data_IF_875336278597
#
_entry.id   IF_875336278597
#
_cell.length_a   1.000
_cell.length_b   1.000
_cell.length_c   1.000
_cell.angle_alpha   90.00
_cell.angle_beta   90.00
_cell.angle_gamma   90.00
#
_symmetry.space_group_name_H-M   'P 1'
#
loop_
_entity.id
_entity.type
_entity.pdbx_description
1 polymer ?
#
# COMPACT_ATOMS: atom_id res chain seq x y z
N UNK A 1 9.98 2.84 -20.75
CA UNK A 1 9.64 1.72 -21.89
C UNK A 1 9.82 0.48 -20.36
N UNK A 2 8.80 -0.41 -20.74
CA UNK A 2 8.41 -1.64 -19.92
C UNK A 2 9.54 -2.90 -20.13
N UNK A 3 10.35 -3.28 -18.95
CA UNK A 3 11.10 -4.93 -19.66
C UNK A 3 10.42 -5.51 -17.79
N UNK A 4 9.19 -5.93 -18.03
CA UNK A 4 8.73 -6.95 -17.09
C UNK A 4 8.54 -7.95 -17.66
N UNK A 5 9.22 -8.39 -16.70
CA UNK A 5 8.58 -10.29 -16.27
C UNK A 5 8.84 -10.81 -16.87
N UNK A 6 9.64 -11.71 -18.11
CA UNK A 6 9.42 -13.08 -18.68
C UNK A 6 9.93 -14.28 -17.58
N UNK A 7 10.33 -14.11 -16.78
CA UNK A 7 11.24 -15.00 -15.91
C UNK A 7 9.98 -15.69 -14.68
N UNK A 8 8.92 -15.28 -14.39
CA UNK A 8 7.68 -15.48 -14.16
C UNK A 8 6.90 -16.39 -14.80
N UNK A 9 6.69 -16.34 -15.93
CA UNK A 9 5.79 -17.03 -16.58
C UNK A 9 6.15 -18.25 -16.98
N UNK A 10 7.36 -18.42 -17.20
CA UNK A 10 8.48 -19.36 -17.67
C UNK A 10 8.25 -20.66 -16.71
N UNK A 11 8.75 -20.10 -15.45
CA UNK A 11 8.89 -21.24 -14.01
C UNK A 11 6.95 -21.09 -13.38
N UNK A 12 6.09 -20.81 -14.49
CA UNK A 12 4.73 -21.30 -14.01
C UNK A 12 4.32 -22.46 -14.93
N UNK A 13 4.79 -22.12 -16.08
CA UNK A 13 5.10 -22.95 -16.87
C UNK A 13 5.40 -24.84 -16.90
N UNK A 14 6.99 -24.05 -16.14
CA UNK A 14 7.47 -25.55 -15.90
C UNK A 14 6.87 -26.35 -14.59
N UNK A 15 6.32 -25.58 -13.52
CA UNK A 15 5.53 -25.93 -12.71
C UNK A 15 4.29 -26.77 -12.98
N UNK A 16 3.29 -26.82 -13.83
CA UNK A 16 2.48 -26.83 -14.49
C UNK A 16 2.51 -28.54 -15.46
N UNK A 17 3.68 -28.13 -15.91
CA UNK A 17 4.10 -29.53 -16.86
C UNK A 17 4.74 -30.89 -16.15
N UNK A 18 5.30 -30.14 -15.22
CA UNK A 18 6.13 -31.41 -13.97
C UNK A 18 4.68 -32.22 -13.17
N UNK A 19 3.85 -31.47 -12.66
CA UNK A 19 2.61 -32.29 -12.51
C UNK A 19 1.78 -33.18 -13.08
N UNK A 20 2.01 -33.22 -14.33
CA UNK A 20 0.96 -33.65 -15.34
C UNK A 20 1.69 -34.93 -15.91
N UNK A 21 2.65 -35.25 -15.25
CA UNK A 21 3.98 -36.32 -15.92
C UNK A 21 4.32 -37.36 -14.93
N UNK A 22 3.61 -37.56 -13.70
CA UNK A 22 3.85 -38.46 -13.17
C UNK A 22 2.38 -39.46 -12.43
N UNK A 23 1.80 -40.16 -13.75
CA UNK A 23 0.95 -40.61 -13.85
C UNK A 23 1.07 -42.14 -14.47
N UNK A 24 1.83 -42.27 -15.18
CA UNK A 24 2.06 -43.67 -15.53
C UNK A 24 3.81 -44.07 -16.02
N UNK A 25 4.04 -45.28 -15.33
CA UNK A 25 5.23 -46.20 -15.62
C UNK A 25 6.45 -45.81 -16.39
N UNK A 26 7.73 -45.64 -15.66
CA UNK A 26 8.86 -45.99 -16.41
C UNK A 26 10.26 -45.96 -15.55
N UNK A 27 10.34 -46.95 -14.56
CA UNK A 27 11.56 -47.22 -13.49
C UNK A 27 12.19 -47.40 -13.70
N UNK A 28 12.74 -47.13 -15.55
CA UNK A 28 14.28 -47.68 -15.87
C UNK A 28 14.85 -46.91 -16.93
N UNK A 29 14.65 -45.46 -17.06
CA UNK A 29 14.72 -44.49 -17.79
C UNK A 29 15.51 -43.60 -17.11
N UNK A 30 15.06 -42.76 -15.58
CA UNK A 30 15.41 -41.57 -15.01
C UNK A 30 16.36 -42.34 -14.11
N UNK A 31 17.29 -43.17 -14.24
CA UNK A 31 18.55 -43.39 -13.68
C UNK A 31 20.12 -42.99 -14.64
N UNK A 32 19.55 -43.18 -15.99
CA UNK A 32 20.37 -42.44 -16.74
C UNK A 32 20.88 -41.14 -17.54
N UNK A 33 19.27 -40.33 -16.95
CA UNK A 33 18.62 -38.96 -17.45
C UNK A 33 19.67 -37.79 -16.47
N UNK A 34 19.65 -38.61 -14.92
CA UNK A 34 20.21 -37.81 -14.39
C UNK A 34 21.51 -37.72 -13.62
N UNK A 35 22.08 -39.05 -14.35
CA UNK A 35 23.53 -38.99 -14.66
C UNK A 35 24.10 -38.15 -15.89
N UNK A 36 23.52 -37.91 -16.71
CA UNK A 36 24.31 -36.99 -17.93
C UNK A 36 23.61 -35.64 -17.76
N UNK A 37 22.63 -34.98 -16.95
CA UNK A 37 22.23 -33.61 -16.67
C UNK A 37 23.13 -33.22 -15.61
N UNK A 38 23.72 -33.94 -14.70
CA UNK A 38 24.15 -33.69 -13.57
C UNK A 38 25.78 -33.51 -14.45
N UNK A 39 26.23 -34.25 -15.33
CA UNK A 39 27.74 -33.97 -15.77
C UNK A 39 27.66 -32.86 -17.01
N UNK A 40 26.61 -32.09 -17.35
CA UNK A 40 26.55 -31.42 -18.04
C UNK A 40 26.38 -29.99 -17.22
N UNK A 41 25.84 -29.78 -16.10
CA UNK A 41 25.94 -28.96 -15.02
C UNK A 41 27.32 -28.51 -14.65
N UNK A 42 27.32 -29.58 -14.52
CA UNK A 42 29.34 -29.93 -13.78
C UNK A 42 30.00 -28.65 -14.99
N UNK A 43 30.41 -29.69 -16.04
CA UNK A 43 30.95 -28.60 -16.81
C UNK A 43 30.25 -27.49 -17.39
N UNK A 44 29.29 -27.04 -17.57
CA UNK A 44 29.07 -25.42 -17.48
C UNK A 44 29.65 -24.76 -16.64
N UNK A 45 29.75 -25.25 -15.46
CA UNK A 45 30.38 -24.05 -14.18
C UNK A 45 31.64 -23.80 -14.17
N UNK A 46 32.70 -24.58 -14.49
CA UNK A 46 33.79 -24.79 -14.96
C UNK A 46 34.13 -23.82 -15.84
N UNK A 47 33.66 -23.76 -16.95
CA UNK A 47 33.73 -22.59 -17.96
C UNK A 47 33.99 -20.91 -17.90
N UNK A 48 32.78 -20.82 -17.28
CA UNK A 48 32.78 -19.34 -16.30
C UNK A 48 33.75 -18.67 -15.50
N UNK A 49 34.64 -19.22 -15.28
CA UNK A 49 35.69 -18.73 -14.52
C UNK A 49 36.41 -17.90 -14.44
N UNK A 50 36.34 -16.55 -14.56
CA UNK A 50 37.31 -15.51 -14.74
C UNK A 50 36.93 -14.66 -15.61
N UNK A 51 36.23 -13.85 -14.95
CA UNK A 51 36.52 -11.99 -15.61
C UNK A 51 35.72 -11.67 -14.34
N UNK A 52 37.21 -10.78 -13.20
CA UNK A 52 36.58 -9.93 -12.50
C UNK A 52 36.08 -8.67 -12.65
N UNK A 53 34.63 -8.62 -13.36
CA UNK A 53 34.21 -7.21 -13.37
C UNK A 53 34.06 -6.86 -12.12
N UNK A 54 34.98 -5.75 -11.69
CA UNK A 54 34.86 -4.68 -10.91
C UNK A 54 33.05 -3.98 -10.64
N UNK A 55 32.65 -4.70 -9.98
CA UNK A 55 31.09 -4.22 -9.71
C UNK A 55 31.29 -3.14 -8.85
N UNK A 56 31.27 -1.84 -9.77
CA UNK A 56 30.49 -0.67 -9.37
C UNK A 56 29.46 -0.88 -8.57
N UNK A 57 29.53 -0.57 -7.27
CA UNK A 57 28.20 -0.85 -6.27
C UNK A 57 27.54 0.88 -6.86
N UNK A 58 26.97 0.48 -7.87
CA UNK A 58 25.71 1.42 -7.91
C UNK A 58 25.11 1.15 -6.27
N UNK A 59 25.45 1.87 -5.85
CA UNK A 59 24.38 2.36 -4.57
C UNK A 59 23.14 2.29 -4.82
N UNK A 60 22.64 1.00 -4.75
CA UNK A 60 20.87 1.80 -5.35
C UNK A 60 20.94 2.26 -3.65
N UNK A 61 20.73 3.74 -4.18
CA UNK A 61 19.73 4.56 -3.06
C UNK A 61 18.53 3.96 -3.53
N UNK A 62 18.33 2.86 -2.62
CA UNK A 62 17.19 2.51 -2.25
C UNK A 62 16.61 3.49 -1.79
N UNK A 63 15.44 4.65 -2.40
CA UNK A 63 14.82 5.22 -1.64
C UNK A 63 14.02 4.76 -1.05
N UNK A 64 14.42 4.56 0.30
CA UNK A 64 13.96 4.36 1.18
C UNK A 64 12.97 5.21 1.48
N UNK A 65 11.61 5.29 1.14
CA UNK A 65 10.53 6.01 2.16
C UNK A 65 11.02 6.47 3.37
N UNK A 66 11.39 6.98 3.28
CA UNK A 66 11.24 7.68 5.06
C UNK A 66 9.84 7.35 5.27
N UNK A 67 10.09 6.55 6.24
CA UNK A 67 8.21 6.11 6.69
C UNK A 67 7.67 7.46 7.22
N UNK A 68 7.16 8.17 6.80
CA UNK A 68 6.77 9.90 6.98
C UNK A 68 5.71 9.59 8.53
N UNK A 69 6.39 9.53 9.67
CA UNK A 69 5.87 9.04 11.01
C UNK A 69 5.10 10.85 11.19
N UNK A 70 4.04 10.56 11.40
CA UNK A 70 2.99 11.10 11.72
C UNK A 70 3.58 11.29 13.38
N UNK A 71 3.37 12.76 14.03
CA UNK A 71 3.32 12.48 16.08
C UNK A 71 2.44 11.84 16.10
N UNK A 72 2.63 10.86 17.48
CA UNK A 72 1.65 10.61 18.17
C UNK A 72 0.80 11.76 18.46
N UNK A 73 1.01 13.21 18.70
CA UNK A 73 0.18 14.17 19.17
C UNK A 73 -0.73 14.58 17.79
N UNK A 74 -0.11 14.31 16.76
CA UNK A 74 -1.37 14.61 15.91
C UNK A 74 -1.87 13.08 15.16
N UNK A 75 -2.03 12.51 16.05
CA UNK A 75 -3.39 11.16 15.75
C UNK A 75 -4.53 11.47 16.16
N UNK A 76 -5.70 10.87 16.04
CA UNK A 76 -7.02 10.78 16.60
C UNK A 76 -7.32 9.19 16.84
N UNK A 77 -7.74 8.93 18.18
CA UNK A 77 -8.54 7.55 18.22
C UNK A 77 -9.86 7.74 17.72
N UNK A 78 -10.14 6.21 17.11
CA UNK A 78 -11.82 5.60 16.55
C UNK A 78 -13.11 6.68 17.84
N UNK A 79 -12.89 6.77 18.66
CA UNK A 79 -13.91 7.02 19.74
C UNK A 79 -13.50 8.29 20.30
N UNK A 80 -12.67 8.82 20.33
CA UNK A 80 -12.43 10.09 20.25
C UNK A 80 -13.28 11.03 19.02
N UNK A 81 -13.31 10.22 17.89
CA UNK A 81 -13.60 11.07 16.55
C UNK A 81 -14.97 10.94 16.61
N UNK A 82 -15.72 9.52 16.61
CA UNK A 82 -16.84 9.27 17.18
C UNK A 82 -17.43 10.37 17.86
N UNK A 83 -17.73 10.22 19.28
CA UNK A 83 -17.86 11.41 20.06
C UNK A 83 -17.85 13.13 19.81
N UNK A 84 -16.63 13.33 19.18
CA UNK A 84 -16.49 14.56 18.38
C UNK A 84 -17.58 14.48 17.48
N UNK A 85 -18.35 13.46 17.02
CA UNK A 85 -19.31 13.94 15.74
C UNK A 85 -20.79 13.67 16.06
N UNK A 86 -20.69 12.95 17.45
CA UNK A 86 -22.16 13.01 18.21
C UNK A 86 -22.14 14.11 18.79
N UNK A 87 -21.25 15.03 19.55
CA UNK A 87 -21.40 16.07 20.63
C UNK A 87 -21.82 17.04 20.07
N UNK A 88 -20.86 17.54 18.77
CA UNK A 88 -20.65 19.01 18.73
C UNK A 88 -21.30 18.80 16.53
N UNK A 89 -22.40 19.08 16.33
CA UNK A 89 -22.87 19.10 15.00
C UNK A 89 -22.56 20.11 14.34
N UNK A 90 -22.24 21.26 15.09
CA UNK A 90 -21.79 22.99 14.96
C UNK A 90 -20.32 22.60 14.27
N UNK A 91 -19.75 22.03 15.06
CA UNK A 91 -17.74 21.95 15.27
C UNK A 91 -17.83 20.96 14.86
N UNK A 92 -17.87 20.38 13.60
CA UNK A 92 -17.46 19.18 13.01
C UNK A 92 -16.18 19.58 12.58
N UNK A 93 -14.97 18.65 12.59
CA UNK A 93 -13.55 18.81 11.74
C UNK A 93 -13.89 18.17 10.16
N UNK A 94 -13.34 18.86 9.15
CA UNK A 94 -13.75 18.56 8.35
C UNK A 94 -12.69 17.03 7.92
N UNK A 95 -13.14 16.33 7.34
CA UNK A 95 -12.85 14.54 7.32
C UNK A 95 -12.64 14.08 5.99
N UNK A 96 -11.54 14.07 5.76
CA UNK A 96 -11.15 13.48 4.42
C UNK A 96 -10.82 12.06 4.11
N UNK A 97 -11.34 11.53 3.55
CA UNK A 97 -10.68 9.94 2.83
C UNK A 97 -9.84 10.10 1.75
N UNK A 98 -8.52 9.38 1.95
CA UNK A 98 -7.48 9.19 1.05
C UNK A 98 -6.94 8.33 0.80
N UNK A 99 -8.19 7.15 0.27
CA UNK A 99 -8.08 6.08 0.08
C UNK A 99 -8.93 5.74 -1.42
N UNK A 100 -8.88 4.35 -1.40
CA UNK A 100 -9.66 3.92 -2.56
C UNK A 100 -11.88 4.39 -2.72
N UNK A 101 -11.62 5.35 -3.70
CA UNK A 101 -13.14 5.16 -4.08
C UNK A 101 -14.28 4.10 -4.29
N UNK A 102 -13.87 2.74 -4.12
CA UNK A 102 -14.61 2.15 -4.06
C UNK A 102 -14.86 2.05 -2.52
N UNK A 103 -13.61 1.52 -1.78
CA UNK A 103 -14.09 1.75 -0.28
C UNK A 103 -14.95 3.05 0.63
N UNK A 104 -14.79 4.07 -0.07
CA UNK A 104 -15.65 5.58 0.22
C UNK A 104 -16.78 5.11 -0.18
N UNK A 105 -17.38 4.43 -1.02
CA UNK A 105 -18.84 4.40 -2.10
C UNK A 105 -19.48 3.39 -1.22
N UNK A 106 -18.93 2.14 -0.69
CA UNK A 106 -19.22 1.01 0.07
C UNK A 106 -19.59 1.48 1.79
N UNK A 107 -18.35 1.82 2.33
CA UNK A 107 -19.16 2.49 3.92
C UNK A 107 -18.27 3.83 4.11
N UNK A 108 -17.92 5.15 4.51
CA UNK A 108 -17.40 6.02 4.89
C UNK A 108 -17.97 7.00 6.26
N UNK A 109 -16.69 7.37 6.79
CA UNK A 109 -17.42 8.14 8.33
C UNK A 109 -18.43 9.62 7.84
N UNK A 110 -19.14 9.66 8.61
CA UNK A 110 -20.65 10.72 7.98
C UNK A 110 -19.99 12.07 8.03
N UNK A 111 -20.56 12.58 7.23
CA UNK A 111 -20.57 13.47 6.56
C UNK A 111 -18.44 13.88 5.76
N UNK A 112 -18.00 12.41 5.83
CA UNK A 112 -16.24 12.87 5.05
C UNK A 112 -16.32 13.56 3.61
N UNK A 113 -15.06 13.75 3.52
CA UNK A 113 -15.64 13.81 1.92
C UNK A 113 -14.17 12.66 0.86
N UNK A 114 -14.55 12.51 0.08
CA UNK A 114 -13.61 11.89 -0.79
C UNK A 114 -12.68 12.70 -1.30
N UNK A 115 -11.07 12.23 -1.35
CA UNK A 115 -10.15 12.93 -1.46
C UNK A 115 -9.03 12.36 -2.52
N UNK A 116 -9.85 11.32 -2.97
CA UNK A 116 -8.64 10.20 -3.76
C UNK A 116 -7.71 9.75 -3.30
N UNK A 117 -6.79 8.69 -4.06
CA UNK A 117 -5.52 7.74 -3.00
C UNK A 117 -4.35 9.39 -2.77
N UNK A 118 -3.98 8.82 -0.96
CA UNK A 118 -2.74 10.16 -1.22
C UNK A 118 -1.60 9.35 -1.56
N UNK A 119 -1.20 8.26 -1.91
CA UNK A 119 -0.12 7.63 -2.77
C UNK A 119 -0.20 7.95 -4.14
N UNK A 120 -0.88 8.46 -4.72
CA UNK A 120 -1.33 9.09 -5.84
C UNK A 120 -1.17 10.73 -6.30
N UNK A 121 -0.08 11.09 -7.51
CA UNK A 121 -0.08 13.08 -7.32
C UNK A 121 -2.00 13.30 -8.01
N UNK A 122 -2.37 12.26 -8.50
CA UNK A 122 -3.99 12.60 -8.92
C UNK A 122 -4.51 12.63 -7.79
N UNK A 123 -4.52 12.04 -6.54
CA UNK A 123 -5.39 12.18 -5.53
C UNK A 123 -5.03 13.52 -4.49
N UNK A 124 -3.35 13.52 -4.67
CA UNK A 124 -3.28 14.80 -3.96
C UNK A 124 -3.51 16.08 -4.41
N UNK A 125 -3.66 16.22 -6.14
CA UNK A 125 -4.28 17.37 -6.80
C UNK A 125 -5.81 17.70 -6.12
N UNK A 126 -6.49 16.20 -6.20
CA UNK A 126 -7.71 16.77 -5.47
C UNK A 126 -8.33 17.28 -4.34
N UNK A 127 -6.88 16.56 -3.72
CA UNK A 127 -7.53 17.00 -1.90
C UNK A 127 -6.70 18.06 -1.68
N UNK A 128 -5.62 19.09 -2.80
CA UNK A 128 -5.92 20.30 -3.12
C UNK A 128 -6.65 20.83 -3.16
N UNK A 129 -7.42 20.46 -4.05
CA UNK A 129 -8.81 21.38 -4.98
C UNK A 129 -9.86 21.60 -3.56
N UNK A 130 -9.96 20.44 -3.10
CA UNK A 130 -10.99 20.09 -2.17
C UNK A 130 -10.66 21.24 -0.57
N UNK A 131 -9.79 21.44 -0.09
CA UNK A 131 -8.85 22.08 0.94
C UNK A 131 -8.82 23.63 0.70
N UNK A 132 -9.41 24.15 -0.98
CA UNK A 132 -8.64 25.30 -1.10
C UNK A 132 -9.53 26.30 -0.57
N UNK A 133 -10.34 26.35 -0.23
CA UNK A 133 -11.58 27.34 0.49
C UNK A 133 -11.28 27.67 2.08
N UNK A 134 -10.47 26.67 2.57
CA UNK A 134 -10.68 25.82 4.23
C UNK A 134 -9.68 27.25 4.49
N UNK A 135 -9.78 27.38 5.76
CA UNK A 135 -8.72 27.82 6.78
C UNK A 135 -7.81 27.07 7.23
N UNK A 136 -6.38 28.13 7.03
CA UNK A 136 -5.31 27.28 7.57
C UNK A 136 -5.32 26.63 8.82
N UNK A 137 -6.02 27.06 9.65
CA UNK A 137 -6.37 26.32 11.16
C UNK A 137 -7.68 25.98 11.40
N UNK A 138 -8.21 25.21 10.59
CA UNK A 138 -9.41 24.56 10.51
C UNK A 138 -8.61 23.21 11.11
N UNK A 139 -9.51 22.23 11.69
CA UNK A 139 -9.33 21.15 11.78
C UNK A 139 -9.63 19.91 10.91
N UNK A 140 -8.67 19.55 9.86
CA UNK A 140 -9.09 18.40 9.43
C UNK A 140 -8.38 17.31 10.04
N UNK A 141 -9.67 16.04 9.60
CA UNK A 141 -8.70 14.73 9.77
C UNK A 141 -8.87 14.08 8.51
N UNK A 142 -7.57 13.51 8.36
CA UNK A 142 -7.46 12.22 7.64
C UNK A 142 -8.07 10.87 7.81
N UNK A 143 -8.29 10.03 6.51
CA UNK A 143 -8.55 8.42 7.39
C UNK A 143 -8.50 7.63 5.72
N UNK A 144 -7.65 6.68 5.86
CA UNK A 144 -7.35 5.92 4.75
C UNK A 144 -8.38 5.05 4.65
N UNK A 145 -8.57 3.84 5.65
CA UNK A 145 -9.29 2.65 6.02
C UNK A 145 -8.37 1.25 4.83
N UNK A 146 -7.86 1.46 4.15
CA UNK A 146 -7.79 0.19 3.19
C UNK A 146 -6.81 -0.89 3.54
N UNK A 147 -5.80 -0.32 4.87
CA UNK A 147 -4.68 -1.19 5.27
C UNK A 147 -4.34 -1.37 6.54
N UNK A 148 -3.97 -1.98 7.25
CA UNK A 148 -3.01 -1.59 8.37
C UNK A 148 -2.22 -0.38 9.20
N UNK A 149 -2.22 0.34 9.52
CA UNK A 149 -1.56 1.90 9.94
C UNK A 149 -0.08 1.66 9.56
N UNK A 150 0.39 0.66 9.76
CA UNK A 150 1.94 0.35 9.46
C UNK A 150 2.32 0.52 8.23
N UNK A 151 1.37 0.04 7.33
CA UNK A 151 1.24 -0.34 6.06
C UNK A 151 0.53 0.49 4.92
N UNK A 152 -0.15 2.00 5.48
CA UNK A 152 -0.79 2.87 4.56
C UNK A 152 -0.07 3.54 3.85
N UNK A 153 -0.14 3.78 2.18
CA UNK A 153 0.57 4.48 1.66
C UNK A 153 0.03 5.90 1.27
N UNK A 154 -1.32 6.03 1.92
CA UNK A 154 -1.86 7.04 1.16
C UNK A 154 -1.79 8.27 2.42
N UNK A 155 -2.01 7.81 3.67
CA UNK A 155 -1.82 8.85 4.90
C UNK A 155 -0.64 10.18 4.79
N UNK A 156 0.62 9.05 5.17
CA UNK A 156 1.73 10.15 4.70
C UNK A 156 2.19 11.18 4.01
N UNK A 157 1.67 10.93 2.60
CA UNK A 157 1.40 11.53 1.50
C UNK A 157 0.55 12.70 1.65
N UNK A 158 -0.70 12.45 1.95
CA UNK A 158 -1.44 13.51 1.73
C UNK A 158 -1.74 14.76 2.94
N UNK A 159 -0.50 13.71 4.24
CA UNK A 159 -1.03 14.74 5.90
C UNK A 159 0.21 15.73 5.49
N UNK A 160 1.01 15.39 4.77
CA UNK A 160 2.58 16.20 4.39
C UNK A 160 2.01 17.12 3.43
N UNK A 161 1.31 16.79 2.14
CA UNK A 161 0.50 17.82 1.58
C UNK A 161 -0.35 19.07 2.18
N UNK A 162 -1.05 18.65 3.03
CA UNK A 162 -1.78 19.45 3.63
C UNK A 162 -0.91 20.24 4.85
N UNK A 163 0.12 19.98 4.99
CA UNK A 163 0.93 20.95 5.77
C UNK A 163 1.98 21.90 4.77
N UNK A 164 2.44 21.24 3.82
CA UNK A 164 3.01 21.75 2.56
C UNK A 164 2.10 22.95 2.12
N UNK A 165 0.79 22.67 1.97
CA UNK A 165 -0.45 24.21 1.61
C UNK A 165 -0.25 25.10 2.96
N UNK A 166 0.08 24.76 3.84
CA UNK A 166 0.46 25.61 5.57
C UNK A 166 -0.83 25.55 6.14
N UNK A 167 -1.57 24.35 6.28
CA UNK A 167 -2.47 23.74 7.35
C UNK A 167 -1.78 23.53 8.30
N UNK A 168 -2.40 23.71 9.42
CA UNK A 168 -1.18 24.21 10.98
C UNK A 168 -2.24 22.83 12.01
N UNK A 169 -3.52 22.49 12.17
CA UNK A 169 -4.17 21.70 12.68
C UNK A 169 -5.04 20.52 12.01
N UNK A 170 -4.01 19.58 11.52
CA UNK A 170 -4.19 18.16 10.40
C UNK A 170 -3.82 17.26 11.88
N UNK A 171 -5.09 16.31 12.07
CA UNK A 171 -4.67 14.77 12.44
C UNK A 171 -4.90 13.53 11.60
N UNK A 172 -4.49 12.80 11.78
CA UNK A 172 -5.05 11.50 11.16
C UNK A 172 -5.76 10.61 12.25
N UNK A 173 -6.57 9.76 11.36
CA UNK A 173 -7.36 8.72 12.39
C UNK A 173 -6.35 7.42 12.16
N UNK A 174 -6.59 6.81 13.54
CA UNK A 174 -5.27 6.14 14.06
C UNK A 174 -6.66 4.80 13.30
N UNK A 175 -6.30 3.94 12.52
CA UNK A 175 -6.88 2.56 12.01
C UNK A 175 -5.41 1.36 12.31
N UNK A 176 -5.86 0.71 13.25
CA UNK A 176 -4.59 -0.49 13.83
C UNK A 176 -4.79 -1.41 12.68
N UNK A 177 -5.53 -1.80 11.88
CA UNK A 177 -6.23 -2.91 11.05
C UNK A 177 -6.33 -2.22 9.86
N UNK A 178 -7.96 -1.76 9.95
CA UNK A 178 -8.41 -1.32 8.83
C UNK A 178 -9.79 -0.43 9.18
N UNK A 179 -10.70 -0.14 8.02
CA UNK A 179 -11.58 0.52 8.74
C UNK A 179 -13.13 -0.33 9.03
N UNK A 180 -13.01 -1.23 8.08
CA UNK A 180 -13.55 -2.63 8.65
C UNK A 180 -13.59 -2.88 10.02
N UNK A 181 -12.44 -3.08 10.76
CA UNK A 181 -12.50 -3.45 12.15
C UNK A 181 -12.38 -2.38 13.24
N UNK A 182 -11.89 -1.31 12.54
CA UNK A 182 -11.65 -0.25 13.83
C UNK A 182 -12.57 0.50 14.11
N UNK A 183 -13.35 0.66 13.03
CA UNK A 183 -14.93 1.68 12.77
C UNK A 183 -16.08 0.80 12.71
N UNK A 184 -16.32 0.12 11.58
CA UNK A 184 -17.48 -0.70 11.19
C UNK A 184 -17.90 -1.13 12.59
N UNK A 185 -16.70 -2.23 13.05
CA UNK A 185 -16.78 -3.56 13.80
C UNK A 185 -17.24 -2.82 14.77
N UNK A 186 -17.04 -1.57 15.30
CA UNK A 186 -17.19 -0.84 16.55
C UNK A 186 -18.49 -0.72 16.84
N UNK A 187 -19.62 -0.65 15.56
CA UNK A 187 -20.59 -0.08 15.91
C UNK A 187 -20.73 1.57 15.51
N UNK A 188 -19.85 1.75 14.96
CA UNK A 188 -19.68 3.43 14.76
C UNK A 188 -20.52 3.87 13.62
N UNK A 189 -21.15 4.83 13.42
CA UNK A 189 -22.05 5.22 12.26
C UNK A 189 -21.59 5.18 10.77
N UNK A 190 -21.80 4.67 9.84
CA UNK A 190 -20.90 5.08 8.44
C UNK A 190 -22.62 5.71 7.40
N UNK A 191 -21.85 6.05 6.60
CA UNK A 191 -22.75 6.60 5.21
C UNK A 191 -22.29 5.72 4.15
N UNK A 192 -23.20 5.61 2.98
CA UNK A 192 -22.86 5.30 1.62
C UNK A 192 -23.08 5.66 0.28
N UNK A 193 -22.12 5.37 -0.61
CA UNK A 193 -22.88 6.04 -1.65
C UNK A 193 -21.61 7.03 -2.03
N UNK A 194 -22.12 8.45 -2.91
CA UNK A 194 -20.93 9.38 -3.35
C UNK A 194 -20.97 10.51 -2.55
#
# INVERSE_FOLDING_TARGET
MAVKSFASDLLCLLYVQWKIGDSRGGRMLEGMYRRVAYGLLVVLMLTFGGTSTARAQLSADGTGQSAFSIPQSQLIQTDILDSMLQKQPKARPVIFQVGSHLMYSQAHIPGSIYAGPGSQASGLTLLASKVKTLQKSQLIILYCGCCPWSHCPNIGPAFKRLHDLGFTNVKALYLANNFGDDWVGKGYRVEQGN
#
